data_IF_249545879768
#
_entry.id   IF_249545879768
#
_cell.length_a   1.000
_cell.length_b   1.000
_cell.length_c   1.000
_cell.angle_alpha   90.00
_cell.angle_beta   90.00
_cell.angle_gamma   90.00
#
_symmetry.space_group_name_H-M   'P 1'
#
loop_
_entity.id
_entity.type
_entity.pdbx_description
1 polymer ?
#
# COMPACT_ATOMS: atom_id res chain seq x y z
N UNK A 1 7.01 -10.22 7.82
CA UNK A 1 8.16 -9.51 7.57
C UNK A 1 9.33 -9.62 8.65
N UNK A 2 10.95 -9.20 8.30
CA UNK A 2 11.91 -9.41 9.51
C UNK A 2 12.29 -7.85 9.15
N UNK A 3 12.32 -7.44 10.36
CA UNK A 3 13.22 -5.87 9.82
C UNK A 3 14.66 -6.28 11.07
N UNK A 4 15.39 -5.06 11.03
CA UNK A 4 16.82 -4.99 12.04
C UNK A 4 16.10 -4.95 13.16
N UNK A 5 17.01 -5.37 14.08
CA UNK A 5 16.79 -5.85 15.82
C UNK A 5 15.81 -4.28 16.39
N UNK A 6 15.43 -4.57 17.10
CA UNK A 6 14.50 -2.79 17.59
C UNK A 6 13.99 -1.86 16.70
N UNK A 7 13.79 -2.49 15.30
CA UNK A 7 13.54 -1.42 13.99
C UNK A 7 14.44 -0.53 13.61
N UNK A 8 15.90 -1.02 14.52
CA UNK A 8 16.75 -0.03 14.38
C UNK A 8 17.22 1.49 12.61
N UNK A 9 16.66 2.67 12.94
CA UNK A 9 16.56 3.13 11.43
C UNK A 9 15.76 2.89 10.87
N UNK A 10 14.47 1.95 11.31
CA UNK A 10 13.32 1.89 10.39
C UNK A 10 12.20 2.67 11.31
N UNK A 11 11.59 3.58 10.27
CA UNK A 11 10.10 4.60 10.51
C UNK A 11 9.26 3.41 9.71
N UNK A 12 8.47 3.24 11.07
CA UNK A 12 6.78 2.70 10.27
C UNK A 12 6.14 3.80 10.07
N UNK A 13 5.45 4.03 8.66
CA UNK A 13 4.57 4.78 8.15
C UNK A 13 3.12 4.10 8.35
N UNK A 14 2.60 3.20 7.51
CA UNK A 14 1.66 2.83 7.90
C UNK A 14 1.53 1.22 8.86
N UNK A 15 1.11 1.43 9.94
CA UNK A 15 0.73 0.53 10.71
C UNK A 15 -0.54 -0.05 10.96
N UNK A 16 -0.65 -1.37 11.70
CA UNK A 16 -1.68 -2.23 11.76
C UNK A 16 -2.29 -2.93 11.97
N UNK A 17 -3.03 -3.56 13.51
CA UNK A 17 -2.94 -4.57 13.80
C UNK A 17 -4.23 -5.33 13.41
N UNK A 18 -4.05 -6.51 12.23
CA UNK A 18 -5.05 -6.52 11.21
C UNK A 18 -5.93 -7.71 11.92
N UNK A 19 -7.32 -7.91 11.91
CA UNK A 19 -8.14 -8.46 12.39
C UNK A 19 -7.97 -9.76 12.53
N UNK A 20 -8.40 -10.47 13.42
CA UNK A 20 -8.49 -12.05 13.22
C UNK A 20 -9.51 -12.95 12.26
N UNK A 21 -9.99 -11.87 11.27
CA UNK A 21 -10.67 -12.28 10.36
C UNK A 21 -9.91 -12.32 9.37
N UNK A 22 -8.89 -12.27 8.87
CA UNK A 22 -7.91 -11.98 8.08
C UNK A 22 -6.79 -13.37 8.15
N UNK A 23 -7.25 -14.07 9.08
CA UNK A 23 -6.04 -15.35 9.47
C UNK A 23 -6.93 -16.47 9.61
N UNK A 24 -7.75 -16.76 8.48
CA UNK A 24 -9.27 -17.70 8.60
C UNK A 24 -8.97 -18.73 7.19
N UNK A 25 -7.79 -18.86 6.88
CA UNK A 25 -7.50 -19.31 5.83
C UNK A 25 -6.46 -20.33 6.23
N UNK A 26 -6.06 -21.45 5.46
CA UNK A 26 -5.16 -22.26 5.77
C UNK A 26 -3.68 -21.65 5.62
N UNK A 27 -2.82 -22.30 5.67
CA UNK A 27 -1.24 -21.73 5.53
C UNK A 27 -1.21 -21.86 3.90
N UNK A 28 -0.30 -20.34 3.58
CA UNK A 28 -0.30 -20.50 1.92
C UNK A 28 0.77 -19.37 1.10
N UNK A 29 0.81 -19.41 0.20
CA UNK A 29 1.79 -18.10 -0.32
C UNK A 29 1.27 -17.21 -0.23
N UNK A 30 -0.36 -17.20 -0.43
CA UNK A 30 -1.18 -15.77 -0.40
C UNK A 30 -2.03 -15.86 0.81
N UNK A 31 -2.00 -16.61 2.13
CA UNK A 31 -2.71 -16.37 3.38
C UNK A 31 -2.20 -16.65 4.61
N UNK A 32 -0.85 -16.09 4.33
CA UNK A 32 -0.06 -16.42 5.72
C UNK A 32 0.45 -17.73 5.96
N UNK A 33 1.36 -17.71 7.34
CA UNK A 33 2.08 -18.50 7.82
C UNK A 33 1.73 -18.63 9.29
N UNK A 34 2.47 -19.59 10.16
CA UNK A 34 1.98 -19.47 11.75
C UNK A 34 2.97 -18.52 12.43
N UNK A 35 3.76 -18.08 11.93
CA UNK A 35 4.58 -16.97 12.13
C UNK A 35 4.00 -15.49 12.24
N UNK A 36 3.09 -15.11 10.96
CA UNK A 36 2.25 -14.23 11.21
C UNK A 36 1.29 -14.50 12.16
N UNK A 37 0.95 -15.60 12.34
CA UNK A 37 -0.75 -16.13 13.57
C UNK A 37 -0.05 -15.66 14.54
N UNK A 38 0.82 -16.15 14.97
CA UNK A 38 1.93 -15.90 16.33
C UNK A 38 2.07 -14.55 16.49
N UNK A 39 2.55 -13.70 15.56
CA UNK A 39 2.81 -12.55 15.97
C UNK A 39 1.27 -11.68 16.29
N UNK A 40 0.23 -11.85 15.37
CA UNK A 40 -1.12 -11.08 15.33
C UNK A 40 -1.54 -11.86 17.04
N UNK A 41 -1.60 -13.04 17.70
CA UNK A 41 -1.75 -13.56 18.67
C UNK A 41 -1.26 -12.69 19.59
N UNK A 42 0.09 -12.50 19.53
CA UNK A 42 0.96 -11.61 20.33
C UNK A 42 0.66 -9.89 19.79
N UNK A 43 -0.50 -9.72 19.69
CA UNK A 43 -0.81 -8.20 19.62
C UNK A 43 -0.23 -7.60 18.70
N UNK A 44 1.30 -8.08 18.00
CA UNK A 44 2.26 -7.73 17.31
C UNK A 44 1.83 -6.89 16.24
N UNK A 45 1.77 -5.23 16.20
CA UNK A 45 1.61 -4.51 14.69
C UNK A 45 1.98 -5.01 13.52
N UNK A 46 1.51 -4.72 12.66
CA UNK A 46 2.35 -5.33 11.05
C UNK A 46 2.65 -4.08 10.47
N UNK A 47 3.57 -3.72 9.80
CA UNK A 47 3.80 -2.60 8.90
C UNK A 47 3.71 -2.68 7.58
N UNK A 48 2.78 -2.07 7.04
CA UNK A 48 2.37 -2.12 5.32
C UNK A 48 3.63 -1.07 4.53
N UNK A 49 4.13 -0.47 5.37
CA UNK A 49 4.74 1.19 4.53
C UNK A 49 5.78 1.18 5.59
N UNK A 50 7.34 1.45 5.15
CA UNK A 50 8.34 2.11 6.13
C UNK A 50 9.31 3.06 5.67
N UNK A 51 10.31 3.49 6.03
CA UNK A 51 11.20 4.28 5.16
C UNK A 51 12.54 4.02 6.21
N UNK A 52 13.87 4.18 5.81
CA UNK A 52 14.49 4.06 6.53
C UNK A 52 15.90 4.57 5.69
N UNK A 53 16.91 5.40 6.85
CA UNK A 53 17.90 5.76 6.56
C UNK A 53 19.22 5.31 6.71
N UNK A 54 19.96 4.62 6.07
CA UNK A 54 21.34 4.18 6.21
C UNK A 54 22.66 4.86 6.50
N UNK A 55 23.25 4.81 7.53
CA UNK A 55 24.44 5.54 8.48
C UNK A 55 25.17 6.08 6.94
N UNK A 56 25.09 5.94 6.02
CA UNK A 56 25.76 6.75 4.63
C UNK A 56 24.83 7.73 4.23
N UNK A 57 23.57 7.79 4.42
CA UNK A 57 22.71 8.72 4.19
C UNK A 57 21.71 8.53 3.21
N UNK A 58 22.14 7.33 2.92
CA UNK A 58 21.13 6.53 1.60
C UNK A 58 19.16 6.70 2.25
N UNK A 59 18.90 6.55 1.41
CA UNK A 59 16.82 6.81 1.86
C UNK A 59 16.43 5.68 0.63
N UNK A 60 15.92 4.61 2.34
CA UNK A 60 14.84 3.53 1.36
C UNK A 60 13.83 3.63 1.83
N UNK A 61 12.96 3.37 1.01
CA UNK A 61 10.86 3.00 1.46
C UNK A 61 10.97 1.85 0.93
N UNK A 62 9.80 0.94 1.86
CA UNK A 62 9.05 -0.49 1.62
C UNK A 62 7.81 -0.01 1.61
N UNK A 63 7.28 -1.22 0.66
CA UNK A 63 5.68 -0.88 0.96
C UNK A 63 4.88 -2.24 0.32
N UNK A 64 3.96 -2.79 0.75
CA UNK A 64 3.62 -4.11 0.38
C UNK A 64 2.48 -3.99 -0.18
N UNK A 65 1.57 -3.00 -0.96
CA UNK A 65 0.58 -2.92 -1.09
C UNK A 65 0.32 -2.86 -2.65
N UNK A 66 1.65 -3.15 -3.60
CA UNK A 66 1.43 -2.96 -4.95
C UNK A 66 1.40 -4.03 -5.72
N UNK A 67 0.51 -5.01 -5.12
CA UNK A 67 -0.89 -6.29 -5.88
C UNK A 67 -1.46 -5.68 -6.47
N UNK A 68 -2.84 -5.22 -5.89
CA UNK A 68 -3.68 -4.68 -6.53
C UNK A 68 -3.77 -3.45 -6.92
N UNK A 69 -3.94 -3.80 -8.91
CA UNK A 69 -4.02 -2.54 -9.83
C UNK A 69 -4.74 -1.68 -9.37
N UNK A 70 -5.90 -1.94 -9.02
CA UNK A 70 -6.98 -1.07 -8.83
C UNK A 70 -7.16 0.38 -7.48
N UNK A 71 -5.87 -0.41 -6.47
CA UNK A 71 -5.58 0.67 -5.63
C UNK A 71 -4.93 1.96 -6.14
N UNK A 72 -4.09 1.94 -7.55
CA UNK A 72 -3.15 2.81 -7.95
C UNK A 72 -4.81 4.02 -8.14
N UNK A 73 -5.70 3.90 -8.21
CA UNK A 73 -7.08 4.78 -8.79
C UNK A 73 -7.40 5.72 -7.21
N UNK A 74 -6.51 4.79 -5.96
CA UNK A 74 -6.58 6.04 -4.97
C UNK A 74 -5.80 6.61 -5.20
N UNK A 75 -6.28 8.70 -4.24
CA UNK A 75 -5.01 9.66 -4.79
C UNK A 75 -4.40 9.59 -3.63
N UNK A 76 -4.60 9.41 -1.99
CA UNK A 76 -3.72 9.03 -1.16
C UNK A 76 -2.88 7.93 -1.11
N UNK A 77 -3.06 7.00 -1.90
CA UNK A 77 -2.43 5.41 -1.97
C UNK A 77 -1.39 6.32 -3.14
N UNK A 78 -1.36 6.54 -3.90
CA UNK A 78 -0.96 7.13 -4.93
C UNK A 78 0.26 8.43 -4.40
N UNK A 79 -0.11 9.44 -3.75
CA UNK A 79 0.40 10.09 -3.29
C UNK A 79 1.70 9.86 -1.87
N UNK A 80 1.16 8.76 -1.57
CA UNK A 80 2.06 7.82 -0.53
C UNK A 80 3.49 7.46 -0.84
N UNK A 81 3.52 6.65 -2.18
CA UNK A 81 4.72 6.55 -2.99
C UNK A 81 5.16 7.43 -3.65
N UNK A 82 4.41 8.54 -4.60
CA UNK A 82 5.06 9.59 -5.33
C UNK A 82 6.13 10.40 -3.76
N UNK A 83 5.72 10.66 -2.95
CA UNK A 83 5.92 11.22 -1.88
C UNK A 83 7.27 10.41 -1.37
N UNK A 84 7.45 9.37 -1.09
CA UNK A 84 8.04 8.02 -1.15
C UNK A 84 9.61 8.34 -2.24
N UNK A 85 9.01 8.47 -3.85
CA UNK A 85 10.02 8.49 -4.60
C UNK A 85 10.88 10.05 -4.39
N UNK A 86 9.87 11.21 -4.05
CA UNK A 86 10.56 12.07 -3.69
C UNK A 86 11.71 12.06 -3.02
N UNK A 87 11.14 11.60 -1.86
CA UNK A 87 12.11 11.56 -0.35
C UNK A 87 13.17 10.67 -0.33
N UNK A 88 13.42 9.48 -1.24
CA UNK A 88 14.23 8.43 -1.40
C UNK A 88 15.03 8.75 -2.85
N UNK A 89 14.85 10.03 -3.34
CA UNK A 89 15.79 10.68 -4.30
C UNK A 89 15.89 11.96 -3.57
N UNK A 90 16.51 12.07 -2.33
CA UNK A 90 17.15 12.93 -1.31
C UNK A 90 15.92 14.69 -1.68
N UNK A 91 15.25 14.64 -2.42
CA UNK A 91 14.56 15.83 -2.52
C UNK A 91 13.29 16.30 -1.34
N UNK A 92 13.23 17.55 -1.20
CA UNK A 92 11.97 18.06 0.01
C UNK A 92 10.42 17.77 -0.51
N UNK A 93 9.86 16.79 -0.16
CA UNK A 93 8.56 16.55 -0.04
C UNK A 93 7.67 17.83 0.17
N UNK A 94 6.84 18.14 -1.45
CA UNK A 94 5.97 19.53 -0.59
C UNK A 94 5.14 19.10 0.64
N UNK A 95 4.59 19.97 1.10
CA UNK A 95 3.68 20.32 2.52
C UNK A 95 2.58 19.75 2.62
N UNK A 96 1.86 19.71 1.40
CA UNK A 96 0.33 19.09 1.11
C UNK A 96 0.65 17.35 0.32
N UNK A 97 2.18 16.82 0.06
CA UNK A 97 2.15 15.93 -0.74
C UNK A 97 2.59 16.12 -2.00
N UNK A 98 3.04 15.56 -2.66
CA UNK A 98 3.15 15.54 -4.22
C UNK A 98 1.64 15.51 -4.72
N UNK A 99 1.41 16.58 -6.11
CA UNK A 99 0.01 16.33 -6.12
C UNK A 99 0.16 15.46 -7.70
N UNK A 100 -0.93 14.46 -7.62
CA UNK A 100 -1.12 13.61 -9.19
C UNK A 100 -2.34 13.66 -9.49
N UNK A 101 -2.52 13.91 -11.31
CA UNK A 101 -3.45 13.49 -11.41
C UNK A 101 -4.62 12.56 -11.06
N UNK A 102 -6.17 13.19 -10.61
CA UNK A 102 -7.05 11.85 -10.23
C UNK A 102 -7.36 10.83 -11.59
N UNK A 103 -7.21 9.72 -11.65
CA UNK A 103 -7.28 8.54 -12.37
C UNK A 103 -9.03 8.01 -12.37
N UNK A 104 -9.01 7.79 -14.06
CA UNK A 104 -10.43 7.18 -14.02
C UNK A 104 -10.42 6.19 -14.35
N UNK A 105 -11.23 4.95 -14.75
CA UNK A 105 -11.03 4.05 -15.11
C UNK A 105 -10.18 3.45 -16.25
N UNK A 106 -10.83 4.45 -17.54
CA UNK A 106 -9.95 4.39 -18.43
C UNK A 106 -8.41 4.74 -18.36
N UNK A 107 -8.00 5.74 -17.76
CA UNK A 107 -6.76 5.64 -17.30
C UNK A 107 -5.88 4.41 -17.02
N UNK A 108 -6.65 3.57 -16.38
CA UNK A 108 -6.26 2.42 -14.74
C UNK A 108 -6.43 1.19 -16.13
N UNK A 109 -7.49 1.38 -17.17
CA UNK A 109 -7.77 -0.06 -18.44
C UNK A 109 -6.76 0.47 -19.22
N UNK A 110 -5.75 1.68 -19.32
CA UNK A 110 -4.90 1.98 -20.91
C UNK A 110 -3.57 1.06 -20.10
N UNK A 111 -2.96 0.68 -21.45
CA UNK A 111 -1.79 -0.34 -21.48
C UNK A 111 -1.40 -1.66 -20.15
N UNK A 112 -2.94 -2.20 -20.40
CA UNK A 112 -2.79 -3.41 -19.83
C UNK A 112 -2.80 -4.32 -20.35
N UNK A 113 -1.65 -5.30 -20.14
CA UNK A 113 -1.02 -6.45 -21.08
C UNK A 113 -2.47 -7.43 -21.16
N UNK A 114 -3.28 -7.83 -20.06
CA UNK A 114 -3.68 -9.40 -19.98
C UNK A 114 -5.46 -8.79 -19.98
N UNK A 115 -6.15 -9.78 -20.76
CA UNK A 115 -7.27 -9.88 -21.16
C UNK A 115 -7.95 -9.62 -19.43
N UNK A 116 -8.86 -8.75 -19.29
CA UNK A 116 -9.85 -8.74 -18.43
C UNK A 116 -10.73 -9.99 -18.31
N UNK A 117 -10.89 -10.26 -16.79
CA UNK A 117 -11.37 -11.85 -16.67
C UNK A 117 -12.72 -11.92 -16.87
N UNK A 118 -13.32 -12.64 -16.62
CA UNK A 118 -15.16 -13.00 -16.62
C UNK A 118 -15.75 -12.29 -16.19
N UNK A 119 -15.77 -11.90 -14.92
CA UNK A 119 -15.95 -11.04 -13.93
C UNK A 119 -15.74 -9.97 -13.69
N UNK A 120 -15.09 -9.02 -14.58
CA UNK A 120 -14.29 -7.83 -14.49
C UNK A 120 -16.07 -6.99 -14.86
N UNK A 121 -15.98 -5.79 -14.03
CA UNK A 121 -16.95 -5.01 -13.48
C UNK A 121 -16.61 -3.92 -13.45
N UNK A 122 -16.55 -2.46 -14.74
CA UNK A 122 -16.24 -1.27 -14.85
C UNK A 122 -16.76 -0.17 -13.92
N UNK A 123 -18.41 -1.02 -13.42
CA UNK A 123 -19.43 -0.29 -12.98
C UNK A 123 -19.09 -0.16 -11.19
N UNK A 124 -18.52 -1.50 -10.79
CA UNK A 124 -18.03 -1.11 -9.36
C UNK A 124 -16.80 -0.76 -9.31
N UNK A 125 -15.88 -1.24 -10.13
CA UNK A 125 -14.27 0.25 -9.66
C UNK A 125 -14.79 1.52 -10.07
N UNK A 126 -15.24 1.77 -11.19
CA UNK A 126 -15.74 3.16 -10.90
C UNK A 126 -16.56 3.66 -9.49
N UNK A 127 -17.44 3.20 -9.51
CA UNK A 127 -17.77 3.13 -7.94
C UNK A 127 -17.37 3.15 -6.58
N UNK A 128 -16.04 2.06 -6.64
CA UNK A 128 -14.96 1.92 -5.30
C UNK A 128 -13.96 3.08 -5.90
N UNK A 129 -13.59 3.61 -6.60
CA UNK A 129 -12.91 4.96 -6.69
C UNK A 129 -13.39 6.18 -6.12
N UNK A 130 -14.74 6.36 -6.94
CA UNK A 130 -15.29 7.82 -6.40
C UNK A 130 -15.79 7.43 -4.68
N UNK A 131 -15.81 6.11 -4.10
CA UNK A 131 -15.82 6.04 -2.82
C UNK A 131 -14.64 6.30 -1.92
N UNK A 132 -13.44 5.73 -2.64
CA UNK A 132 -11.95 6.06 -1.87
C UNK A 132 -11.80 7.86 -1.89
N UNK A 133 -11.84 8.37 -3.12
CA UNK A 133 -11.44 9.29 -3.20
C UNK A 133 -12.41 11.17 -2.92
N UNK A 134 -13.61 10.26 -1.98
CA UNK A 134 -14.82 11.05 -1.39
C UNK A 134 -15.65 11.71 -2.67
N UNK A 135 -15.75 11.49 -3.74
CA UNK A 135 -17.03 11.34 -4.60
C UNK A 135 -18.08 11.23 -4.44
N UNK A 136 -18.80 10.20 -3.09
CA UNK A 136 -19.62 9.58 -3.03
C UNK A 136 -19.94 10.01 -1.43
N UNK A 137 -19.92 11.29 -0.79
CA UNK A 137 -20.42 11.77 0.39
C UNK A 137 -20.35 13.09 0.87
N UNK A 138 -21.16 13.67 -0.04
CA UNK A 138 -22.02 15.09 0.87
C UNK A 138 -23.42 14.85 0.89
#
# INVERSE_FOLDING_TARGET
MRFREKMEGVIPILTDLPPNTTLKRPNGPHSGNKFVRAAIAKKRSQHMAWARVRPDGGRGFGFTGGHDHWNWGHDQFRKLVLNAIVWTAKLDVPKGGVRSKPLTVADLESNQDYKKPGNYNRLRIKRMLEQWNGAAGE
#
